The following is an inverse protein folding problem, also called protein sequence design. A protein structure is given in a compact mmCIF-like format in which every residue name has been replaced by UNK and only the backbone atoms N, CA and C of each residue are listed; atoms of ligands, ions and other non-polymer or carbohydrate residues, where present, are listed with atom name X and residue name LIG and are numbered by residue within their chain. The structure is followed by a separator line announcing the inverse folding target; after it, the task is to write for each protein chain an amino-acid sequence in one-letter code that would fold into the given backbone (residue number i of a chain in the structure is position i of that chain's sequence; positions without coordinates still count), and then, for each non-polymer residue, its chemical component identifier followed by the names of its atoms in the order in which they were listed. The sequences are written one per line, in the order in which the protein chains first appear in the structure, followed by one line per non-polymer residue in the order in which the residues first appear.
data_IF_004322883591
#
_entry.id   IF_004322883591
#
_cell.length_a   1.000
_cell.length_b   1.000
_cell.length_c   1.000
_cell.angle_alpha   90.00
_cell.angle_beta   90.00
_cell.angle_gamma   90.00
#
_symmetry.space_group_name_H-M   'P 1'
#
loop_
_entity.id
_entity.type
_entity.pdbx_description
1 polymer ?
#
# COMPACT_ATOMS: atom_id res chain seq x y z
N UNK A 1 -4.26 0.27 6.17
CA UNK A 1 -4.83 0.60 5.64
C UNK A 1 -5.05 2.33 5.49
N UNK A 2 -4.42 3.30 4.93
CA UNK A 2 -4.75 4.68 4.73
C UNK A 2 -5.64 4.88 4.06
N UNK A 3 -6.37 6.25 5.28
CA UNK A 3 -7.75 6.66 4.31
C UNK A 3 -8.15 8.18 4.77
N UNK A 4 -8.76 8.61 3.64
CA UNK A 4 -8.87 10.50 3.85
C UNK A 4 -10.05 10.30 2.77
N UNK A 5 -10.76 10.90 3.24
CA UNK A 5 -12.26 11.59 2.90
C UNK A 5 -12.52 10.43 2.28
N UNK A 6 -12.91 9.25 2.78
CA UNK A 6 -14.19 7.74 2.26
C UNK A 6 -15.35 7.72 3.24
N UNK A 7 -15.67 8.50 3.61
CA UNK A 7 -16.89 8.37 4.58
C UNK A 7 -17.59 7.74 4.07
N UNK A 8 -18.10 7.63 2.83
CA UNK A 8 -19.03 6.95 2.26
C UNK A 8 -19.16 5.65 1.61
N UNK A 9 -17.75 5.09 1.96
CA UNK A 9 -17.50 3.83 1.48
C UNK A 9 -16.99 2.80 3.00
N UNK A 10 -16.23 3.72 3.73
CA UNK A 10 -15.26 3.40 4.74
C UNK A 10 -16.21 2.41 5.66
N UNK A 11 -16.84 2.00 6.23
CA UNK A 11 -17.73 1.37 6.90
C UNK A 11 -18.23 0.01 6.37
N UNK A 12 -18.57 -0.32 4.85
CA UNK A 12 -18.47 -1.52 4.16
C UNK A 12 -17.28 -1.71 4.08
N UNK A 13 -16.39 -1.13 3.73
CA UNK A 13 -15.18 -1.84 3.04
C UNK A 13 -14.32 -2.64 4.83
N UNK A 14 -14.35 -1.94 5.90
CA UNK A 14 -13.83 -2.40 7.07
C UNK A 14 -14.94 -4.07 7.32
N UNK A 15 -16.30 -3.65 6.91
CA UNK A 15 -17.00 -4.88 7.49
C UNK A 15 -16.51 -5.69 6.45
N UNK A 16 -16.28 -6.07 5.18
CA UNK A 16 -15.87 -6.65 4.10
C UNK A 16 -14.52 -7.32 4.59
N UNK A 17 -13.50 -6.79 4.88
CA UNK A 17 -12.40 -6.97 5.28
C UNK A 17 -11.93 -7.73 6.87
N UNK A 18 -12.69 -7.50 7.71
CA UNK A 18 -13.37 -8.05 8.53
C UNK A 18 -13.80 -9.74 8.43
N UNK A 19 -14.83 -9.83 7.60
CA UNK A 19 -15.59 -10.74 7.22
C UNK A 19 -14.65 -12.03 6.86
N UNK A 20 -13.85 -11.16 5.27
CA UNK A 20 -12.58 -12.31 4.77
C UNK A 20 -11.93 -12.24 5.52
N UNK A 21 -11.24 -11.62 7.03
CA UNK A 21 -10.04 -12.25 7.53
C UNK A 21 -10.42 -13.26 8.49
N UNK A 22 -11.57 -12.84 9.21
CA UNK A 22 -12.20 -14.02 10.27
C UNK A 22 -12.44 -15.34 9.33
N UNK A 23 -12.84 -15.37 8.39
CA UNK A 23 -12.79 -16.96 7.56
C UNK A 23 -11.39 -17.25 7.52
N UNK A 24 -10.14 -16.88 7.55
CA UNK A 24 -9.20 -17.18 7.44
C UNK A 24 -8.49 -18.14 9.03
N UNK A 25 -9.14 -17.83 9.82
CA UNK A 25 -8.82 -18.56 11.10
C UNK A 25 -7.54 -18.08 11.71
N UNK A 26 -7.07 -16.79 11.53
CA UNK A 26 -5.88 -15.99 11.86
C UNK A 26 -6.08 -14.76 12.70
N UNK A 27 -4.87 -15.03 13.76
CA UNK A 27 -4.81 -14.13 14.52
C UNK A 27 -4.32 -12.62 13.37
N UNK A 28 -5.37 -11.61 13.75
CA UNK A 28 -4.98 -10.75 12.73
C UNK A 28 -5.58 -8.93 13.53
N UNK A 29 -5.03 -7.44 13.19
CA UNK A 29 -5.27 -6.86 13.08
C UNK A 29 -5.66 -5.33 12.22
N UNK A 30 -6.41 -4.90 11.97
CA UNK A 30 -6.90 -3.75 10.65
C UNK A 30 -6.51 -2.67 11.53
N UNK A 31 -5.14 -2.00 11.14
CA UNK A 31 -5.02 -0.77 11.06
C UNK A 31 -5.13 0.00 10.34
N UNK A 32 -5.93 1.16 10.73
CA UNK A 32 -6.88 2.16 9.77
C UNK A 32 -6.49 3.79 10.10
N UNK A 33 -6.10 3.97 9.55
CA UNK A 33 -4.77 5.78 9.32
C UNK A 33 -5.50 6.59 8.71
N UNK A 34 -6.40 7.42 9.52
CA UNK A 34 -7.51 8.40 8.81
C UNK A 34 -5.90 9.51 9.08
N UNK A 35 -5.93 9.96 7.95
CA UNK A 35 -4.95 10.56 7.74
C UNK A 35 -5.56 12.48 7.46
N UNK A 36 -6.18 12.90 8.62
CA UNK A 36 -6.77 13.80 8.84
C UNK A 36 -8.15 14.18 7.99
N UNK A 37 -9.02 13.26 7.17
CA UNK A 37 -10.09 13.82 6.78
C UNK A 37 -10.75 14.75 7.36
N UNK A 38 -11.60 15.14 6.28
CA UNK A 38 -12.41 16.40 6.81
C UNK A 38 -14.19 16.02 6.65
N UNK A 39 -14.25 14.92 6.46
CA UNK A 39 -16.12 14.37 5.94
C UNK A 39 -16.32 13.36 7.27
N UNK A 40 -17.34 12.97 7.15
CA UNK A 40 -17.68 12.16 8.43
C UNK A 40 -16.69 10.36 9.09
N UNK A 41 -15.47 10.47 7.64
CA UNK A 41 -14.87 9.23 7.70
C UNK A 41 -14.05 9.03 8.92
N UNK A 42 -13.94 9.69 9.94
CA UNK A 42 -13.29 9.19 10.93
C UNK A 42 -14.61 8.61 12.29
N UNK A 43 -15.61 9.58 11.87
CA UNK A 43 -16.87 8.61 12.57
C UNK A 43 -17.33 7.42 12.42
N UNK A 44 -17.08 7.22 11.10
CA UNK A 44 -17.68 6.32 10.43
C UNK A 44 -16.52 4.64 10.95
N UNK A 45 -15.27 5.34 10.88
CA UNK A 45 -14.26 4.26 11.41
C UNK A 45 -14.75 3.92 12.44
N UNK A 46 -14.57 4.74 13.22
CA UNK A 46 -15.20 4.91 14.93
C UNK A 46 -16.18 4.04 15.62
N UNK A 47 -17.05 3.81 14.54
CA UNK A 47 -18.48 3.14 14.58
C UNK A 47 -18.27 1.77 14.22
N UNK A 48 -17.34 1.62 13.36
CA UNK A 48 -17.19 -0.04 13.01
C UNK A 48 -16.72 -0.29 14.38
N UNK A 49 -15.25 0.18 14.99
CA UNK A 49 -14.53 0.00 15.63
C UNK A 49 -14.63 -0.58 17.10
N UNK A 50 -15.70 0.29 17.29
CA UNK A 50 -16.55 0.21 18.72
C UNK A 50 -17.14 -1.22 18.83
N UNK A 51 -17.22 -2.30 18.03
CA UNK A 51 -17.88 -3.67 17.89
C UNK A 51 -17.11 -4.67 17.42
N UNK A 52 -16.05 -4.24 17.29
CA UNK A 52 -14.59 -4.38 16.47
C UNK A 52 -13.29 -4.53 17.13
N UNK A 53 -13.10 -5.43 18.15
CA UNK A 53 -11.44 -4.96 18.62
C UNK A 53 -10.56 -5.61 18.10
N UNK A 54 -10.35 -6.04 16.50
CA UNK A 54 -9.35 -6.41 15.90
C UNK A 54 -8.96 -4.78 14.90
N UNK A 55 -9.73 -4.14 15.11
CA UNK A 55 -9.74 -3.14 14.09
C UNK A 55 -8.93 -1.58 15.42
N UNK A 56 -7.61 -1.27 14.89
CA UNK A 56 -7.20 -0.18 15.40
C UNK A 56 -7.41 0.99 14.55
N UNK A 57 -7.96 2.38 15.27
CA UNK A 57 -7.98 3.21 14.85
C UNK A 57 -6.78 4.38 15.63
N UNK A 58 -6.00 5.16 14.01
CA UNK A 58 -4.90 5.97 13.99
C UNK A 58 -5.32 6.87 13.06
N UNK A 59 -5.65 7.95 14.09
CA UNK A 59 -5.92 9.83 13.73
C UNK A 59 -4.92 10.68 14.21
N UNK A 60 -4.61 11.17 12.57
CA UNK A 60 -3.45 12.31 12.74
C UNK A 60 -3.70 13.33 11.89
N UNK A 61 -3.23 14.04 11.65
CA UNK A 61 -2.51 15.45 10.84
C UNK A 61 -2.37 14.91 9.67
N UNK A 62 -3.33 15.44 8.56
CA UNK A 62 -2.43 14.97 6.83
C UNK A 62 -1.36 15.63 6.98
N UNK A 63 -0.92 14.33 6.11
CA UNK A 63 0.88 14.04 6.07
C UNK A 63 0.93 13.61 4.45
N UNK A 64 -0.14 12.97 4.25
CA UNK A 64 -0.23 12.55 2.59
C UNK A 64 -0.21 11.03 2.63
N UNK A 65 -0.59 10.53 1.49
CA UNK A 65 -0.74 9.32 1.58
C UNK A 65 0.49 8.32 1.68
N UNK A 66 2.18 8.83 0.89
CA UNK A 66 2.59 7.96 0.79
C UNK A 66 3.47 7.68 2.83
N UNK A 67 3.88 8.65 3.48
CA UNK A 67 3.45 9.30 4.49
C UNK A 67 2.79 8.35 5.49
N UNK A 68 1.61 8.26 5.30
CA UNK A 68 0.63 7.79 5.78
C UNK A 68 1.10 6.14 6.21
N UNK A 69 1.33 5.94 5.45
CA UNK A 69 1.90 4.38 4.19
C UNK A 69 2.80 3.93 5.19
N UNK A 70 4.27 4.81 5.25
CA UNK A 70 5.18 4.61 5.55
C UNK A 70 5.18 4.55 6.93
N UNK A 71 4.20 5.52 8.04
CA UNK A 71 4.58 5.24 9.55
C UNK A 71 3.37 4.31 9.72
N UNK A 72 2.53 3.67 8.92
CA UNK A 72 1.98 2.20 9.46
C UNK A 72 2.86 0.80 9.61
N UNK A 73 3.56 1.36 8.61
CA UNK A 73 4.63 0.02 8.19
C UNK A 73 5.58 0.27 9.51
N UNK A 74 6.15 0.96 9.84
CA UNK A 74 7.23 1.23 11.19
C UNK A 74 6.39 1.21 12.34
N UNK A 75 5.14 1.27 12.90
CA UNK A 75 5.26 1.04 13.94
C UNK A 75 4.28 -0.50 13.89
N UNK A 76 3.91 -1.12 12.84
CA UNK A 76 3.72 -2.22 12.84
C UNK A 76 4.53 -3.68 13.74
N UNK A 77 4.39 -4.34 14.21
CA UNK A 77 5.45 -5.24 15.12
C UNK A 77 4.76 -5.92 14.74
N UNK A 78 3.84 -6.77 13.67
CA UNK A 78 3.61 -8.24 13.45
C UNK A 78 4.26 -8.71 12.54
N UNK A 79 4.26 -10.20 12.40
CA UNK A 79 5.58 -11.11 11.23
C UNK A 79 5.14 -10.31 9.71
N UNK A 80 3.64 -10.62 9.63
CA UNK A 80 3.21 -10.44 8.47
C UNK A 80 2.42 -8.98 8.29
N UNK A 81 2.84 -8.01 7.10
CA UNK A 81 2.42 -6.95 6.56
C UNK A 81 1.78 -6.88 6.09
N UNK A 82 -0.17 -6.61 5.93
CA UNK A 82 -0.31 -6.36 4.65
C UNK A 82 -0.71 -4.84 4.45
N UNK A 83 -0.56 -4.83 2.98
CA UNK A 83 -1.83 -3.24 2.72
C UNK A 83 -2.58 -2.99 1.43
N UNK A 84 -3.80 -2.38 2.07
CA UNK A 84 -4.16 -2.65 1.12
C UNK A 84 -4.61 -1.08 1.16
N UNK A 85 -5.60 0.03 -0.45
CA UNK A 85 -6.38 1.17 0.14
C UNK A 85 -7.33 0.91 0.68
N UNK A 86 -8.34 1.75 0.89
CA UNK A 86 -9.47 2.11 1.42
C UNK A 86 -10.63 2.69 0.35
N UNK A 87 -10.52 2.39 -0.94
CA UNK A 87 -10.97 2.44 -2.19
C UNK A 87 -12.06 1.58 -2.65
N UNK A 88 -11.61 0.26 -1.61
CA UNK A 88 -12.16 -0.65 -2.73
C UNK A 88 -12.14 -1.59 -3.86
N UNK A 89 -10.90 -0.76 -4.75
CA UNK A 89 -10.25 -0.98 -5.63
C UNK A 89 -10.20 -2.15 -5.73
N UNK A 90 -9.91 -2.93 -5.54
CA UNK A 90 -9.57 -4.51 -5.01
C UNK A 90 -10.13 -4.92 -3.84
N UNK A 91 -11.31 -6.21 -4.08
CA UNK A 91 -11.48 -6.63 -2.98
C UNK A 91 -10.92 -7.68 -2.01
N UNK A 92 -11.41 -7.50 -0.95
CA UNK A 92 -11.23 -8.56 0.48
C UNK A 92 -10.64 -9.79 -0.03
N UNK A 93 -11.41 -10.56 -0.98
CA UNK A 93 -11.63 -12.00 -1.09
C UNK A 93 -10.83 -12.24 -2.00
N UNK A 94 -9.65 -11.73 -2.67
CA UNK A 94 -8.54 -11.74 -3.10
C UNK A 94 -7.03 -11.67 -2.08
N UNK A 95 -7.66 -11.25 -1.30
CA UNK A 95 -6.28 -11.87 -0.27
C UNK A 95 -6.11 -12.90 0.43
N UNK A 96 -6.92 -13.66 0.00
CA UNK A 96 -6.91 -15.36 0.45
C UNK A 96 -6.22 -16.06 -0.88
N UNK A 97 -5.94 -16.02 -2.20
CA UNK A 97 -4.60 -16.19 -2.79
C UNK A 97 -3.03 -15.49 -2.30
N UNK A 98 -3.02 -14.33 -1.63
CA UNK A 98 -1.67 -13.65 -1.37
C UNK A 98 -1.28 -14.49 0.04
N UNK A 99 -2.43 -14.87 0.81
CA UNK A 99 -1.96 -15.35 2.10
C UNK A 99 -1.70 -17.03 2.09
N UNK A 100 -2.49 -17.55 0.99
CA UNK A 100 -2.00 -18.89 0.79
C UNK A 100 -0.39 -18.72 -0.01
N UNK A 101 0.29 -18.09 -0.39
CA UNK A 101 1.70 -18.20 -0.91
C UNK A 101 2.61 -17.66 0.43
N UNK A 102 2.34 -17.22 1.34
CA UNK A 102 3.00 -16.63 2.49
C UNK A 102 4.69 -17.36 3.27
N UNK A 103 3.74 -18.83 2.96
CA UNK A 103 5.14 -19.75 3.76
C UNK A 103 6.47 -19.70 2.89
N UNK A 104 6.16 -20.02 1.83
CA UNK A 104 7.47 -20.15 0.63
C UNK A 104 8.03 -18.43 -0.16
N UNK A 105 7.08 -17.63 0.73
CA UNK A 105 7.78 -16.62 -0.32
C UNK A 105 8.03 -15.29 0.61
N UNK A 106 8.36 -13.92 0.26
CA UNK A 106 9.04 -13.08 1.61
C UNK A 106 8.24 -11.29 1.09
N UNK A 107 8.19 -11.82 -0.21
CA UNK A 107 7.12 -10.71 -0.70
C UNK A 107 6.11 -11.04 -1.59
N UNK A 108 4.67 -10.88 -1.39
CA UNK A 108 3.59 -11.56 -2.11
C UNK A 108 2.98 -9.89 -3.15
N UNK A 109 2.82 -10.13 -3.80
CA UNK A 109 2.26 -8.34 -4.33
C UNK A 109 1.05 -8.64 -5.56
N UNK A 110 0.05 -8.16 -5.72
CA UNK A 110 -1.09 -7.99 -6.68
C UNK A 110 -0.04 -7.42 -7.99
N UNK A 111 -0.66 -7.72 -9.25
CA UNK A 111 -0.80 -7.12 -10.05
C UNK A 111 -1.71 -7.00 -10.52
N UNK A 112 -2.49 -5.98 -10.51
CA UNK A 112 -3.77 -4.99 -11.17
C UNK A 112 -3.97 -5.44 -12.77
N UNK A 113 -5.01 -6.32 -12.80
CA UNK A 113 -6.00 -6.90 -13.93
C UNK A 113 -6.74 -5.97 -14.51
N UNK A 114 -7.35 -5.42 -15.53
CA UNK A 114 -8.24 -4.99 -16.17
C UNK A 114 -8.19 -3.51 -15.58
N UNK A 115 -6.56 -2.72 -15.62
CA UNK A 115 -6.84 -1.94 -15.47
C UNK A 115 -6.95 -0.66 -16.88
N UNK A 116 -7.89 0.05 -16.59
CA UNK A 116 -8.45 1.27 -17.94
C UNK A 116 -7.85 2.51 -17.17
N UNK A 117 -6.28 2.72 -17.17
CA UNK A 117 -5.98 3.69 -16.92
C UNK A 117 -5.40 4.75 -17.74
N UNK A 118 -6.03 5.99 -17.79
CA UNK A 118 -5.47 7.27 -18.62
C UNK A 118 -3.76 6.88 -18.96
N UNK A 119 -3.50 7.11 -20.14
CA UNK A 119 -2.01 7.13 -20.88
C UNK A 119 -0.95 7.88 -19.72
N UNK A 120 -1.62 8.98 -19.07
CA UNK A 120 -0.07 9.77 -18.27
C UNK A 120 -0.04 8.74 -16.73
N UNK A 121 -0.97 7.92 -16.65
CA UNK A 121 -0.70 7.03 -15.42
C UNK A 121 -0.22 5.66 -15.91
N UNK A 122 -0.10 5.24 -16.85
CA UNK A 122 0.34 4.13 -17.64
C UNK A 122 2.32 4.70 -17.77
N UNK A 123 2.14 5.83 -18.39
CA UNK A 123 3.62 6.02 -18.63
C UNK A 123 3.96 6.50 -17.42
N UNK A 124 3.67 7.27 -16.40
CA UNK A 124 4.29 7.75 -14.83
C UNK A 124 4.86 5.77 -14.28
N UNK A 125 3.57 4.62 -14.40
CA UNK A 125 3.97 3.36 -13.91
C UNK A 125 4.91 2.87 -14.86
N UNK A 126 5.21 2.90 -16.03
CA UNK A 126 6.04 2.03 -17.00
C UNK A 126 7.43 2.81 -16.72
N UNK A 127 7.68 4.37 -16.61
CA UNK A 127 8.85 5.04 -16.04
C UNK A 127 9.50 4.38 -14.53
N UNK A 128 8.08 4.25 -13.24
CA UNK A 128 8.72 3.54 -12.30
C UNK A 128 9.07 2.51 -12.30
N UNK A 129 8.42 1.55 -12.88
CA UNK A 129 9.06 0.14 -13.25
C UNK A 129 10.41 0.02 -14.03
N UNK A 130 10.61 0.47 -14.78
CA UNK A 130 11.78 1.18 -15.26
C UNK A 130 12.95 1.65 -14.59
N UNK A 131 13.07 2.40 -13.54
CA UNK A 131 13.61 2.80 -12.61
C UNK A 131 14.01 1.82 -11.74
N UNK A 132 12.82 0.93 -11.01
CA UNK A 132 13.46 -0.15 -10.10
C UNK A 132 14.11 -1.23 -10.73
N UNK A 133 13.31 -1.67 -12.56
CA UNK A 133 14.21 -2.66 -12.87
C UNK A 133 15.97 -1.91 -13.25
N UNK A 134 16.44 -0.80 -13.73
CA UNK A 134 17.49 -0.57 -13.39
C UNK A 134 18.42 -0.25 -12.11
N UNK A 135 17.74 0.39 -11.51
CA UNK A 135 18.68 0.40 -9.67
C UNK A 135 18.56 -0.38 -8.98
N UNK A 136 17.05 -1.40 -8.82
CA UNK A 136 17.69 -2.11 -7.42
C UNK A 136 16.93 -4.16 -8.53
N UNK A 137 17.35 -3.90 -9.67
CA UNK A 137 16.85 -5.20 -9.95
C UNK A 137 15.54 -5.74 -10.79
N UNK A 138 15.34 -6.72 -11.11
CA UNK A 138 14.30 -7.46 -11.83
C UNK A 138 13.42 -8.39 -10.84
N UNK A 139 11.37 -8.14 -10.69
CA UNK A 139 11.26 -8.76 -10.45
C UNK A 139 9.71 -8.73 -10.11
N UNK A 140 9.51 -7.44 -10.25
CA UNK A 140 8.12 -6.62 -9.90
C UNK A 140 8.02 -5.97 -10.76
N UNK A 141 6.60 -6.24 -11.86
CA UNK A 141 6.25 -5.87 -12.65
C UNK A 141 5.18 -4.96 -12.69
N UNK A 142 4.23 -4.53 -11.15
CA UNK A 142 3.10 -3.42 -10.81
C UNK A 142 4.25 -3.21 -9.77
N UNK A 143 5.23 -2.54 -9.60
CA UNK A 143 6.01 -1.54 -8.75
C UNK A 143 5.19 -0.79 -7.34
N UNK A 144 3.91 -0.42 -7.84
CA UNK A 144 3.35 0.56 -7.05
C UNK A 144 1.92 -0.05 -6.41
N UNK A 145 1.75 -1.38 -6.96
CA UNK A 145 0.36 -2.33 -6.43
C UNK A 145 -0.08 -1.72 -4.98
N UNK A 146 -0.90 -1.35 -4.30
CA UNK A 146 -0.94 -1.65 -3.08
C UNK A 146 -1.39 -2.15 -2.31
N UNK A 147 -1.91 -3.61 -2.93
CA UNK A 147 -2.11 -4.79 -2.61
C UNK A 147 -1.31 -5.58 -2.62
N UNK A 148 -0.33 -5.75 -1.48
CA UNK A 148 0.99 -6.46 -0.87
C UNK A 148 0.92 -7.00 0.61
N UNK A 149 1.45 -8.35 0.52
CA UNK A 149 1.70 -8.61 2.03
C UNK A 149 2.90 -9.05 1.80
N UNK A 150 3.73 -8.61 2.98
CA UNK A 150 5.14 -9.18 3.17
C UNK A 150 5.58 -9.08 4.60
N UNK A 151 6.69 -9.83 4.53
CA UNK A 151 7.65 -10.35 5.84
C UNK A 151 8.53 -9.02 6.19
N UNK A 152 7.51 -8.70 7.71
CA UNK A 152 8.05 -7.87 8.26
C UNK A 152 9.63 -7.18 9.03
N UNK A 153 10.36 -8.43 9.25
CA UNK A 153 11.55 -8.46 9.11
C UNK A 153 12.56 -8.19 8.27
N UNK A 154 12.14 -8.32 7.24
CA UNK A 154 12.72 -8.55 5.90
C UNK A 154 12.84 -7.28 5.68
N UNK A 155 12.49 -6.02 5.85
CA UNK A 155 11.80 -4.78 5.65
C UNK A 155 12.58 -3.88 6.37
N UNK A 156 12.48 -4.24 8.36
CA UNK A 156 12.60 -3.02 8.65
C UNK A 156 13.72 -2.42 9.19
N UNK A 157 14.88 -2.82 8.29
CA UNK A 157 16.12 -2.44 8.48
C UNK A 157 15.80 -1.37 7.17
N UNK A 158 15.41 -1.03 6.61
CA UNK A 158 15.15 -0.85 5.07
C UNK A 158 14.59 0.49 4.93
N UNK A 159 13.02 0.35 5.80
CA UNK A 159 11.87 1.01 6.32
C UNK A 159 12.48 1.72 7.07
N UNK A 160 13.63 2.05 8.34
CA UNK A 160 13.88 3.23 9.14
C UNK A 160 15.10 3.75 8.33
N UNK A 161 15.28 3.58 7.57
CA UNK A 161 16.10 4.49 6.95
C UNK A 161 15.50 5.30 5.57
N UNK A 162 13.93 5.17 5.27
CA UNK A 162 13.20 6.17 4.45
C UNK A 162 12.81 7.26 5.18
N UNK A 163 12.73 8.18 4.43
CA UNK A 163 12.56 9.50 5.20
C UNK A 163 11.13 10.07 5.15
N UNK A 164 10.50 10.48 5.98
CA UNK A 164 9.37 10.32 7.04
C UNK A 164 8.23 10.88 5.41
N UNK A 165 9.40 11.92 4.72
CA UNK A 165 7.93 12.31 3.60
C UNK A 165 7.82 11.36 2.62
N UNK A 166 8.34 10.43 2.49
CA UNK A 166 8.50 9.39 0.72
C UNK A 166 6.90 9.37 1.03
N UNK A 167 6.61 9.83 -0.43
CA UNK A 167 5.71 10.21 -1.39
C UNK A 167 5.05 8.68 -1.91
N UNK A 168 5.91 7.90 -2.41
CA UNK A 168 5.72 6.07 -3.03
C UNK A 168 6.52 5.52 -2.31
N UNK A 169 6.49 5.20 -1.18
CA UNK A 169 6.91 4.06 -0.08
C UNK A 169 6.74 3.04 -0.84
N UNK A 170 5.50 2.25 -1.72
CA UNK A 170 5.33 1.11 -2.73
C UNK A 170 6.18 0.96 -3.80
N UNK A 171 6.63 1.68 -4.05
CA UNK A 171 7.69 1.65 -5.41
C UNK A 171 8.85 1.43 -4.51
N UNK A 172 9.22 2.11 -3.59
CA UNK A 172 10.81 1.65 -2.97
C UNK A 172 10.87 0.52 -2.30
N UNK A 173 10.14 -0.22 -1.33
CA UNK A 173 9.84 -1.28 -1.21
C UNK A 173 10.04 -2.48 -2.18
N UNK A 174 8.82 -2.40 -3.52
CA UNK A 174 8.71 -3.14 -4.56
C UNK A 174 10.74 -2.91 -5.02
N UNK A 175 11.22 -2.10 -4.64
CA UNK A 175 12.68 -2.30 -5.52
C UNK A 175 13.83 -2.77 -4.22
N UNK A 176 13.28 -2.75 -3.09
CA UNK A 176 14.12 -3.37 -1.95
C UNK A 176 13.31 -4.70 -2.26
N UNK A 177 12.66 -5.04 -2.58
CA UNK A 177 12.38 -6.45 -2.61
C UNK A 177 13.31 -7.47 -4.35
N UNK A 178 13.57 -7.21 -4.91
CA UNK A 178 14.45 -7.12 -5.47
C UNK A 178 15.58 -7.06 -5.64
N UNK A 179 16.17 -6.04 -4.78
CA UNK A 179 17.42 -5.32 -4.59
C UNK A 179 17.99 -6.78 -3.82
N UNK A 180 17.48 -7.17 -2.64
CA UNK A 180 17.97 -8.03 -1.66
C UNK A 180 17.74 -9.51 -2.25
N UNK A 181 17.20 -10.25 -3.68
CA UNK A 181 16.97 -11.32 -3.83
C UNK A 181 15.74 -11.91 -3.04
N UNK A 182 14.79 -11.37 -2.72
CA UNK A 182 13.77 -11.64 -1.73
C UNK A 182 13.20 -12.63 -2.06
N UNK A 183 12.50 -13.80 -2.21
CA UNK A 183 11.53 -14.57 -3.01
C UNK A 183 9.98 -13.98 -2.89
N UNK A 184 9.76 -13.73 -4.60
CA UNK A 184 8.60 -12.52 -4.94
C UNK A 184 7.79 -13.63 -5.72
N UNK A 185 6.58 -13.37 -5.42
CA UNK A 185 5.71 -13.87 -6.48
C UNK A 185 4.19 -12.48 -6.10
N UNK A 186 4.10 -12.68 -7.29
CA UNK A 186 2.95 -11.56 -8.13
C UNK A 186 1.84 -12.44 -8.55
N UNK A 187 0.75 -12.18 -7.72
CA UNK A 187 -0.54 -12.61 -8.09
C UNK A 187 -1.82 -11.42 -8.89
N UNK A 188 -2.01 -12.18 -9.66
CA UNK A 188 -3.18 -11.33 -11.05
C UNK A 188 -4.21 -11.33 -9.57
N UNK A 189 -4.94 -9.91 -9.26
CA UNK A 189 -5.78 -9.49 -9.21
C UNK A 189 -6.66 -8.41 -9.86
N UNK A 190 -8.04 -8.73 -9.25
CA UNK A 190 -8.86 -7.60 -10.02
C UNK A 190 -9.14 -6.40 -9.51
N UNK A 191 -8.97 -5.47 -10.75
CA UNK A 191 -9.10 -4.11 -10.17
C UNK A 191 -10.53 -3.53 -10.99
N UNK A 192 -11.14 -3.39 -9.99
CA UNK A 192 -12.45 -2.10 -10.18
C UNK A 192 -12.26 -0.67 -10.15
N UNK A 193 -12.60 -0.13 -10.95
CA UNK A 193 -12.51 1.65 -10.75
C UNK A 193 -13.43 1.49 -9.43
N UNK A 194 -13.42 2.77 -8.72
CA UNK A 194 -14.20 3.47 -7.98
C UNK A 194 -15.30 3.83 -8.51
N UNK A 195 -16.70 3.29 -7.69
CA UNK A 195 -17.87 3.83 -7.77
C UNK A 195 -18.33 5.38 -7.43
N UNK A 196 -17.50 5.61 -6.32
CA UNK A 196 -17.52 6.87 -5.39
C UNK A 196 -16.50 7.37 -5.30
N UNK A 197 -16.08 8.92 -4.66
CA UNK A 197 -14.89 9.51 -4.56
C UNK A 197 -14.75 10.55 -5.93
N UNK A 198 -13.87 11.49 -5.27
CA UNK A 198 -13.02 12.52 -6.62
C UNK A 198 -11.53 11.53 -6.62
N UNK A 199 -10.90 11.89 -7.70
CA UNK A 199 -9.84 11.44 -7.83
C UNK A 199 -8.72 12.51 -7.39
N UNK A 200 -8.04 12.44 -5.98
CA UNK A 200 -7.43 12.93 -5.30
C UNK A 200 -6.32 13.66 -5.68
N UNK A 201 -5.59 13.63 -7.15
CA UNK A 201 -4.65 14.51 -7.75
C UNK A 201 -5.15 14.96 -9.06
N UNK A 202 -5.03 15.89 -9.39
CA UNK A 202 -5.51 16.82 -10.92
C UNK A 202 -3.87 16.51 -11.22
N UNK A 203 -4.16 16.47 -12.93
CA UNK A 203 -3.16 16.20 -13.72
C UNK A 203 -1.70 17.29 -13.89
N UNK A 204 -1.51 18.31 -13.19
CA UNK A 204 -0.22 18.74 -13.45
C UNK A 204 0.46 18.38 -12.06
N UNK A 205 -0.80 17.90 -10.82
CA UNK A 205 0.22 17.82 -9.80
C UNK A 205 0.94 16.53 -9.72
N UNK A 206 0.26 15.61 -10.53
CA UNK A 206 0.82 14.34 -10.60
C UNK A 206 1.85 14.28 -11.30
N UNK A 207 2.23 15.00 -12.06
CA UNK A 207 3.70 15.11 -13.12
C UNK A 207 5.01 15.54 -11.81
N UNK A 208 4.30 16.61 -11.21
CA UNK A 208 5.28 16.97 -10.07
C UNK A 208 5.76 15.96 -8.68
N UNK A 209 4.30 14.98 -8.55
CA UNK A 209 4.45 13.88 -7.60
C UNK A 209 5.24 12.70 -7.95
N UNK A 210 5.00 12.41 -9.26
CA UNK A 210 5.51 11.56 -9.60
C UNK A 210 7.55 11.57 -10.29
N UNK A 211 7.95 13.10 -10.44
CA UNK A 211 9.02 14.02 -10.00
C UNK A 211 9.78 13.48 -9.18
N UNK A 212 9.19 13.84 -7.77
CA UNK A 212 9.36 13.79 -6.90
C UNK A 212 9.50 12.20 -5.76
N UNK A 213 8.74 11.60 -6.37
CA UNK A 213 8.91 10.22 -5.97
C UNK A 213 10.08 9.35 -6.72
N UNK A 214 10.17 9.88 -7.75
CA UNK A 214 11.45 9.46 -9.07
C UNK A 214 12.75 9.80 -7.94
N UNK A 215 13.00 10.91 -7.89
CA UNK A 215 13.93 11.85 -6.79
C UNK A 215 14.07 10.67 -5.71
N UNK A 216 13.09 10.65 -5.10
CA UNK A 216 13.07 9.95 -3.82
C UNK A 216 13.56 8.78 -3.93
N UNK A 217 13.08 7.56 -5.17
CA UNK A 217 13.50 6.43 -5.18
C UNK A 217 14.75 6.33 -5.62
N UNK A 218 15.73 7.15 -6.17
CA UNK A 218 16.85 7.19 -6.92
C UNK A 218 17.97 7.28 -5.82
N UNK A 219 17.38 9.03 -5.44
CA UNK A 219 17.75 9.15 -3.84
C UNK A 219 18.41 8.10 -2.78
N UNK A 220 17.47 7.31 -2.52
CA UNK A 220 16.85 5.96 -1.40
C UNK A 220 18.18 4.78 -1.59
N UNK A 221 18.25 4.71 -3.19
CA UNK A 221 19.03 3.46 -3.53
C UNK A 221 20.09 4.08 -3.32
N UNK A 222 20.68 5.31 -3.81
CA UNK A 222 22.07 5.71 -3.27
C UNK A 222 22.71 5.72 -1.61
N UNK A 223 21.54 6.36 -0.85
CA UNK A 223 21.97 6.47 0.25
C UNK A 223 22.13 4.51 0.92
N UNK A 224 21.01 3.55 0.29
CA UNK A 224 21.67 2.35 0.47
C UNK A 224 22.70 1.82 -0.08
N UNK A 225 23.11 2.28 -1.04
CA UNK A 225 24.95 1.86 -1.31
C UNK A 225 25.78 2.28 -0.56
N UNK A 226 26.09 3.19 0.08
CA UNK A 226 26.58 3.97 0.28
C UNK A 226 27.07 3.83 2.21
N UNK A 227 25.85 2.84 2.71
CA UNK A 227 25.91 2.41 3.93
C UNK A 227 25.70 1.03 4.07
#
# INVERSE_FOLDING_TARGET
MPVYNEGEVIAYVLEDWLKALRQLNINFEICVYNDGSRDNTLNEINEVALNNNEIKVFDKTNSGHGSTILSAYLESSSKWIFQTDSDNEIKSNEFYQLWNKRNDNDFIIGIRTNRNSPLSRKIISFFSRLTIQILYGKGVVDVNCPYRLFRNEKFAKSLNKMSKDTIAPNVIISGIACLHNMKIVQIPVEFKPRSTGEVSIQKWKLIKVAIQSWLQTVGFRIKIFMN
#
